data_IF_991436426014
#
_entry.id   IF_991436426014
#
_cell.length_a   1.000
_cell.length_b   1.000
_cell.length_c   1.000
_cell.angle_alpha   90.00
_cell.angle_beta   90.00
_cell.angle_gamma   90.00
#
_symmetry.space_group_name_H-M   'P 1'
#
loop_
_entity.id
_entity.type
_entity.pdbx_description
1 polymer ?
#
# COMPACT_ATOMS: atom_id res chain seq x y z
N UNK A 1 -12.19 10.35 12.72
CA UNK A 1 -11.21 8.93 12.09
C UNK A 1 -10.06 10.00 12.38
N UNK A 2 -9.14 9.33 12.94
CA UNK A 2 -7.82 10.03 13.09
C UNK A 2 -6.76 9.52 12.08
N UNK A 3 -6.51 10.60 11.48
CA UNK A 3 -5.15 10.28 10.37
C UNK A 3 -3.93 10.28 11.32
N UNK A 4 -3.45 8.93 10.76
CA UNK A 4 -2.01 8.60 11.83
C UNK A 4 -0.86 9.39 10.64
N UNK A 5 -1.09 9.44 9.60
CA UNK A 5 -0.13 9.49 8.61
C UNK A 5 -0.14 9.34 7.14
N UNK A 6 0.79 9.73 6.01
CA UNK A 6 0.71 9.47 5.15
C UNK A 6 1.62 9.03 4.52
N UNK A 7 2.21 8.01 3.51
CA UNK A 7 3.12 7.17 3.03
C UNK A 7 3.11 7.47 1.18
N UNK A 8 4.25 7.44 1.02
CA UNK A 8 4.39 7.32 -0.15
C UNK A 8 5.41 7.08 -0.78
N UNK A 9 5.76 6.26 -1.68
CA UNK A 9 6.65 5.15 -2.13
C UNK A 9 6.96 5.21 -3.19
N UNK A 10 8.70 5.32 -4.08
CA UNK A 10 9.40 5.44 -5.37
C UNK A 10 9.59 4.86 -5.77
N UNK A 11 9.73 3.97 -7.02
CA UNK A 11 10.81 3.11 -7.35
C UNK A 11 11.08 3.90 -8.63
N UNK A 12 12.43 4.42 -8.45
CA UNK A 12 12.95 5.10 -9.80
C UNK A 12 13.64 4.39 -10.59
N UNK A 13 13.13 3.73 -11.52
CA UNK A 13 13.63 2.80 -12.86
C UNK A 13 14.97 3.38 -14.21
N UNK A 14 15.66 2.36 -14.25
CA UNK A 14 16.80 2.75 -15.36
C UNK A 14 17.59 4.38 -15.12
N UNK A 15 17.59 4.09 -14.00
CA UNK A 15 18.64 5.03 -13.42
C UNK A 15 20.17 4.37 -13.90
N UNK A 16 21.31 4.98 -14.65
CA UNK A 16 21.90 4.51 -15.38
C UNK A 16 23.45 5.09 -14.71
N UNK A 17 23.79 6.30 -13.70
CA UNK A 17 24.34 6.69 -13.12
C UNK A 17 24.61 6.63 -11.62
N UNK A 18 25.94 6.32 -11.31
CA UNK A 18 26.10 6.42 -9.76
C UNK A 18 26.05 7.89 -9.41
N UNK A 19 25.89 7.76 -8.47
CA UNK A 19 24.99 9.11 -7.72
C UNK A 19 26.00 9.12 -6.33
N UNK A 20 26.71 10.37 -5.73
CA UNK A 20 27.38 10.43 -4.21
C UNK A 20 26.16 10.54 -3.20
N UNK A 21 26.42 9.85 -1.89
CA UNK A 21 25.42 9.67 -1.10
C UNK A 21 25.27 11.40 -0.41
N UNK A 22 26.13 12.57 -0.55
CA UNK A 22 26.03 13.58 -0.49
C UNK A 22 24.92 14.44 -1.51
N UNK A 23 24.60 13.89 -2.66
CA UNK A 23 23.27 14.31 -3.56
C UNK A 23 22.19 13.74 -3.10
N UNK A 24 22.07 12.89 -2.15
CA UNK A 24 20.94 12.30 -1.65
C UNK A 24 20.13 13.31 -0.34
N UNK A 25 21.27 13.45 0.52
CA UNK A 25 21.45 14.05 1.66
C UNK A 25 20.34 15.55 0.81
N UNK A 26 21.23 16.60 -0.32
CA UNK A 26 20.24 17.05 -0.81
C UNK A 26 19.02 17.41 -0.50
N UNK A 27 18.97 16.39 -1.70
CA UNK A 27 17.60 15.66 -1.97
C UNK A 27 16.74 15.90 -0.27
N UNK A 28 17.09 15.11 0.21
CA UNK A 28 16.13 14.93 1.46
C UNK A 28 16.02 16.56 2.53
N UNK A 29 16.68 16.66 2.51
CA UNK A 29 16.61 18.45 2.77
C UNK A 29 15.58 19.12 1.58
N UNK A 30 15.88 19.00 0.46
CA UNK A 30 15.21 20.01 0.15
C UNK A 30 13.67 19.71 -0.13
N UNK A 31 13.70 18.14 -0.02
CA UNK A 31 12.20 17.79 0.22
C UNK A 31 11.75 18.01 1.62
N UNK A 32 12.39 17.72 2.65
CA UNK A 32 11.91 18.09 4.29
C UNK A 32 11.51 19.76 4.18
N UNK A 33 12.29 20.21 3.58
CA UNK A 33 11.77 22.03 3.27
C UNK A 33 10.01 22.20 2.53
N UNK A 34 10.37 21.41 1.17
CA UNK A 34 8.99 21.36 0.42
C UNK A 34 8.05 21.13 1.54
N UNK A 35 8.22 19.87 2.54
CA UNK A 35 7.07 19.23 2.97
C UNK A 35 6.94 19.89 4.51
N UNK A 36 7.89 21.16 4.99
CA UNK A 36 7.75 21.88 6.37
C UNK A 36 8.15 20.11 7.32
N UNK A 37 9.10 19.65 6.98
CA UNK A 37 9.19 18.37 8.19
C UNK A 37 10.50 18.77 8.75
N UNK A 38 11.12 18.81 9.89
CA UNK A 38 12.40 18.84 10.28
C UNK A 38 13.17 17.88 10.66
N UNK A 39 14.42 17.68 10.36
CA UNK A 39 15.38 16.93 9.85
C UNK A 39 16.34 17.03 11.03
N UNK A 40 15.96 15.35 11.70
CA UNK A 40 16.73 15.54 13.37
C UNK A 40 18.28 14.80 13.15
N UNK A 41 17.91 13.91 12.09
CA UNK A 41 19.57 12.64 12.15
C UNK A 41 19.12 12.34 10.75
N UNK A 42 20.48 11.94 10.05
CA UNK A 42 20.73 11.05 8.71
C UNK A 42 21.81 10.09 8.92
N UNK A 43 21.42 8.90 8.52
CA UNK A 43 22.52 7.79 8.91
C UNK A 43 22.70 7.17 7.62
N UNK A 44 23.82 6.65 7.13
CA UNK A 44 24.01 5.86 6.11
C UNK A 44 25.04 4.97 5.96
N UNK A 45 24.71 3.99 5.04
CA UNK A 45 25.42 2.78 5.16
C UNK A 45 25.88 2.57 4.03
N UNK A 46 27.16 2.05 3.14
CA UNK A 46 27.57 1.87 1.81
C UNK A 46 27.78 0.40 1.87
N UNK A 47 27.19 -0.35 1.03
CA UNK A 47 27.47 -1.61 0.51
C UNK A 47 28.40 -2.04 -0.04
N UNK A 48 29.02 -3.15 0.47
CA UNK A 48 30.29 -3.93 -0.56
C UNK A 48 29.43 -4.55 -1.65
N UNK A 49 29.46 -5.40 -2.82
CA UNK A 49 30.50 -4.29 -3.55
C UNK A 49 30.04 -3.07 -4.25
N UNK A 50 28.43 -2.61 -3.89
CA UNK A 50 28.01 -1.07 -4.30
C UNK A 50 26.58 -1.08 -3.59
N UNK A 51 26.15 0.52 -3.96
CA UNK A 51 25.09 0.67 -3.18
C UNK A 51 25.04 1.18 -1.72
N UNK A 52 24.28 1.77 -1.62
CA UNK A 52 24.19 2.01 -0.05
C UNK A 52 22.42 2.69 0.20
N UNK A 53 22.74 2.44 1.64
CA UNK A 53 21.27 3.27 2.03
C UNK A 53 21.37 4.38 2.92
N UNK A 54 20.34 5.42 2.54
CA UNK A 54 20.27 6.51 3.24
C UNK A 54 18.98 6.80 4.65
N UNK A 55 18.99 6.56 5.27
CA UNK A 55 17.68 7.25 6.17
C UNK A 55 17.97 8.67 7.01
N UNK A 56 16.84 9.64 6.88
CA UNK A 56 16.72 10.82 7.76
C UNK A 56 15.40 10.23 8.93
N UNK A 57 15.87 10.58 10.00
CA UNK A 57 14.53 10.53 10.88
C UNK A 57 14.39 12.08 10.88
N UNK A 58 12.99 12.21 10.75
CA UNK A 58 12.59 13.51 10.98
C UNK A 58 11.56 13.65 12.40
N UNK A 59 11.44 14.60 12.84
CA UNK A 59 10.61 14.97 13.89
C UNK A 59 9.10 14.05 13.17
N UNK A 60 8.75 14.52 12.38
CA UNK A 60 7.24 13.62 11.71
C UNK A 60 7.34 12.60 11.24
N UNK A 61 8.06 12.01 11.13
CA UNK A 61 8.91 10.15 10.87
C UNK A 61 10.08 10.03 10.56
N UNK A 62 9.93 9.80 8.79
CA UNK A 62 11.25 9.43 8.02
C UNK A 62 11.51 9.48 6.56
N UNK A 63 12.62 9.94 6.11
CA UNK A 63 12.97 9.27 4.53
C UNK A 63 13.91 8.50 4.59
N UNK A 64 13.56 7.51 3.59
CA UNK A 64 14.87 6.85 2.78
C UNK A 64 14.86 6.57 1.99
N UNK A 65 16.31 6.40 1.02
CA UNK A 65 17.01 5.51 -0.45
C UNK A 65 17.61 4.77 -0.40
N UNK A 66 17.21 3.51 -0.77
CA UNK A 66 17.88 2.24 -0.52
C UNK A 66 18.58 2.43 -2.58
N UNK A 67 19.97 2.66 -2.87
CA UNK A 67 19.83 2.21 -4.26
C UNK A 67 20.73 0.72 -4.43
N UNK A 68 19.92 0.06 -5.88
CA UNK A 68 20.48 -0.89 -5.84
C UNK A 68 21.03 -0.60 -7.57
N UNK A 69 22.49 -0.15 -7.92
CA UNK A 69 23.15 -0.03 -8.95
C UNK A 69 22.95 -0.56 -10.00
N UNK A 70 23.14 -2.72 -9.88
CA UNK A 70 23.33 -3.69 -10.72
C UNK A 70 21.56 -3.56 -11.01
N UNK A 71 20.71 -3.35 -10.78
CA UNK A 71 19.28 -3.28 -10.75
C UNK A 71 19.16 -1.76 -11.84
N UNK A 72 19.26 -0.54 -11.79
CA UNK A 72 19.36 0.58 -12.24
C UNK A 72 18.36 1.04 -11.56
N UNK A 73 17.86 0.77 -10.12
CA UNK A 73 16.70 1.33 -9.10
C UNK A 73 17.43 1.97 -8.03
N UNK A 74 16.39 2.99 -7.90
CA UNK A 74 16.49 3.76 -6.52
C UNK A 74 15.14 3.58 -6.17
N UNK A 75 15.08 2.94 -4.87
CA UNK A 75 13.86 2.91 -4.03
C UNK A 75 13.52 4.12 -2.89
N UNK A 76 12.85 4.87 -3.12
CA UNK A 76 12.54 5.95 -1.94
C UNK A 76 11.12 5.52 -1.39
N UNK A 77 11.19 6.36 -0.14
CA UNK A 77 10.45 5.95 1.08
C UNK A 77 10.31 7.14 1.83
N UNK A 78 8.95 7.97 1.74
CA UNK A 78 8.52 9.01 2.49
C UNK A 78 7.27 8.79 3.77
N UNK A 79 7.76 8.66 4.98
CA UNK A 79 6.10 8.69 6.11
C UNK A 79 6.40 9.93 6.49
N UNK A 80 4.92 10.42 6.82
CA UNK A 80 4.79 11.68 7.19
C UNK A 80 3.76 11.80 8.15
N UNK A 81 3.44 12.13 9.56
CA UNK A 81 2.60 12.60 10.32
C UNK A 81 2.19 14.30 9.83
N UNK A 82 3.06 14.97 9.38
CA UNK A 82 2.59 16.39 9.17
C UNK A 82 1.49 16.69 8.53
N UNK A 83 1.30 18.25 7.84
CA UNK A 83 0.31 18.69 7.38
C UNK A 83 0.11 18.50 5.90
N UNK A 84 1.68 18.79 5.03
CA UNK A 84 1.95 18.35 3.74
C UNK A 84 2.20 17.34 3.11
N UNK A 85 1.41 16.89 2.23
CA UNK A 85 1.76 15.47 1.99
C UNK A 85 2.68 14.80 1.03
N UNK A 86 3.27 13.83 1.69
CA UNK A 86 4.52 13.36 1.19
C UNK A 86 4.34 13.40 -0.70
N UNK A 87 3.29 13.21 -1.24
CA UNK A 87 3.65 13.36 -2.66
C UNK A 87 4.37 14.57 -3.30
N UNK A 88 4.72 15.72 -2.56
CA UNK A 88 5.86 16.27 -3.35
C UNK A 88 7.08 15.89 -3.23
N UNK A 89 7.18 14.82 -2.37
CA UNK A 89 8.34 14.53 -3.04
C UNK A 89 8.88 14.06 -4.60
N UNK A 90 7.56 13.87 -5.32
CA UNK A 90 7.98 13.10 -6.58
C UNK A 90 8.00 14.02 -7.50
N UNK A 91 7.59 15.48 -7.68
CA UNK A 91 8.76 16.63 -8.44
C UNK A 91 9.77 16.83 -8.07
N UNK A 92 10.37 17.10 -6.84
CA UNK A 92 11.80 16.64 -6.01
C UNK A 92 12.75 15.66 -7.10
N UNK A 93 12.37 14.43 -6.65
CA UNK A 93 12.86 13.49 -7.04
C UNK A 93 12.75 13.07 -8.87
N UNK A 94 11.84 13.97 -10.07
CA UNK A 94 11.42 13.32 -10.66
C UNK A 94 13.40 14.77 -11.35
N UNK A 95 13.44 15.60 -10.73
CA UNK A 95 14.19 16.79 -10.92
C UNK A 95 15.58 15.90 -10.59
N UNK A 96 15.87 15.39 -9.70
CA UNK A 96 17.29 15.41 -9.66
C UNK A 96 17.69 14.02 -9.70
N UNK A 97 16.82 12.76 -10.28
CA UNK A 97 17.20 11.79 -10.78
C UNK A 97 17.19 11.46 -11.94
N UNK A 98 18.00 11.59 -12.78
CA UNK A 98 17.56 10.27 -14.32
C UNK A 98 17.04 9.23 -14.46
N UNK A 99 16.10 9.48 -15.05
CA UNK A 99 15.38 7.75 -14.69
C UNK A 99 14.74 7.90 -16.34
N UNK A 100 14.22 6.61 -16.22
CA UNK A 100 13.30 6.20 -17.30
C UNK A 100 11.33 6.26 -16.94
N UNK A 101 11.21 5.44 -15.96
CA UNK A 101 10.16 5.45 -15.23
C UNK A 101 10.23 5.55 -13.54
N UNK A 102 9.05 5.74 -13.20
CA UNK A 102 8.94 5.91 -11.76
C UNK A 102 7.99 5.49 -11.30
N UNK A 103 7.62 4.36 -11.03
CA UNK A 103 6.82 4.20 -9.75
C UNK A 103 6.46 4.37 -8.98
N UNK A 104 4.90 5.20 -8.58
CA UNK A 104 4.73 5.94 -7.28
C UNK A 104 3.87 4.80 -6.75
N UNK A 105 3.40 4.71 -5.38
CA UNK A 105 2.62 4.45 -4.29
C UNK A 105 2.15 5.15 -3.12
N UNK A 106 0.87 5.25 -3.06
CA UNK A 106 0.82 6.12 -2.01
C UNK A 106 -0.51 5.37 -1.00
N UNK A 107 0.11 5.76 0.44
CA UNK A 107 -0.60 4.89 1.42
C UNK A 107 -1.42 5.96 2.71
N UNK A 108 -2.46 5.65 2.77
CA UNK A 108 -2.98 6.66 4.42
C UNK A 108 -2.89 5.43 5.24
N UNK A 109 -1.76 5.89 6.09
CA UNK A 109 -1.90 5.00 7.52
C UNK A 109 -3.07 5.97 8.48
N UNK A 110 -4.16 5.53 8.03
CA UNK A 110 -5.10 6.10 9.29
C UNK A 110 -5.87 4.59 9.79
N UNK A 111 -6.62 5.18 10.77
CA UNK A 111 -7.46 4.27 11.67
C UNK A 111 -8.57 2.73 10.68
N UNK A 112 -8.24 2.58 9.47
CA UNK A 112 -8.58 2.03 8.63
C UNK A 112 -7.96 0.92 8.30
N UNK A 113 -8.09 -0.56 8.28
CA UNK A 113 -7.35 -1.13 7.69
C UNK A 113 -7.59 -1.43 6.38
N UNK A 114 -6.44 -1.68 5.27
CA UNK A 114 -6.83 -1.83 4.01
C UNK A 114 -6.46 -3.72 4.19
N UNK A 115 -7.43 -4.52 3.88
CA UNK A 115 -7.86 -5.74 4.04
C UNK A 115 -7.56 -6.71 2.14
N UNK A 116 -6.44 -6.60 1.98
CA UNK A 116 -5.84 -7.07 1.03
C UNK A 116 -6.00 -8.48 0.60
N UNK A 117 -7.31 -9.10 -0.50
CA UNK A 117 -7.61 -9.67 -1.17
C UNK A 117 -6.17 -10.76 -1.79
N UNK A 118 -6.05 -12.00 -1.33
CA UNK A 118 -4.40 -12.45 -1.97
C UNK A 118 -4.73 -13.31 -3.41
N UNK A 119 -6.02 -13.66 -3.43
CA UNK A 119 -6.60 -14.92 -4.56
C UNK A 119 -6.87 -13.98 -5.52
N UNK A 120 -6.91 -12.68 -5.92
CA UNK A 120 -7.30 -12.36 -7.01
C UNK A 120 -6.16 -13.07 -8.17
N UNK A 121 -7.17 -12.98 -9.20
CA UNK A 121 -6.29 -13.46 -10.70
C UNK A 121 -4.79 -13.04 -10.84
N UNK A 122 -3.95 -13.62 -11.53
CA UNK A 122 -2.52 -12.90 -11.37
C UNK A 122 -2.73 -11.50 -12.22
N UNK A 123 -2.10 -10.50 -11.86
CA UNK A 123 -2.31 -9.47 -11.91
C UNK A 123 -3.21 -8.59 -11.60
N UNK A 124 -4.17 -8.77 -10.65
CA UNK A 124 -5.24 -8.37 -10.29
C UNK A 124 -5.00 -8.70 -8.69
N UNK A 125 -4.92 -7.09 -8.33
CA UNK A 125 -4.97 -7.23 -6.80
C UNK A 125 -6.46 -6.44 -6.31
N UNK A 126 -7.44 -6.72 -5.57
CA UNK A 126 -8.49 -6.05 -4.57
C UNK A 126 -8.08 -5.83 -2.99
N UNK A 127 -8.90 -4.75 -2.73
CA UNK A 127 -8.25 -3.95 -1.31
C UNK A 127 -9.72 -3.74 -0.87
N UNK A 128 -9.95 -4.12 0.18
CA UNK A 128 -11.62 -3.28 0.96
C UNK A 128 -11.08 -2.58 2.07
N UNK A 129 -11.90 -1.32 2.39
CA UNK A 129 -11.81 -0.70 3.43
C UNK A 129 -12.45 -0.78 4.41
N UNK A 130 -11.84 -1.68 5.80
CA UNK A 130 -12.14 -2.23 6.84
C UNK A 130 -12.45 -0.96 7.99
N UNK A 131 -13.99 -1.66 8.53
CA UNK A 131 -13.99 -0.15 9.62
C UNK A 131 -14.16 -1.18 10.67
N UNK A 132 -14.52 -2.46 10.52
CA UNK A 132 -14.20 -3.03 12.42
C UNK A 132 -13.73 -4.86 11.75
N UNK A 133 -13.36 -5.15 12.87
CA UNK A 133 -12.67 -6.74 12.74
C UNK A 133 -14.31 -7.24 13.63
N UNK A 134 -15.34 -7.92 13.64
CA UNK A 134 -15.91 -8.63 14.06
C UNK A 134 -15.74 -9.89 15.05
N UNK A 135 -15.04 -10.47 13.88
CA UNK A 135 -15.03 -12.12 14.74
C UNK A 135 -13.49 -12.36 13.58
N UNK A 136 -12.74 -13.06 13.85
CA UNK A 136 -11.31 -13.59 13.65
C UNK A 136 -10.71 -14.69 14.57
N UNK A 137 -11.02 -16.05 13.88
CA UNK A 137 -10.61 -16.96 14.43
C UNK A 137 -10.20 -18.38 13.43
N UNK A 138 -9.47 -19.42 13.75
CA UNK A 138 -9.33 -20.56 12.63
C UNK A 138 -10.45 -21.82 13.70
N UNK A 139 -11.13 -22.30 11.84
CA UNK A 139 -11.99 -23.42 12.43
C UNK A 139 -11.48 -24.86 12.66
N UNK A 140 -12.09 -25.49 13.66
CA UNK A 140 -11.47 -26.83 13.87
C UNK A 140 -11.42 -27.73 12.45
N UNK A 141 -11.24 -27.16 11.39
CA UNK A 141 -11.22 -27.46 9.93
C UNK A 141 -9.64 -26.74 9.83
N UNK A 142 -8.95 -26.34 10.50
CA UNK A 142 -8.28 -25.23 9.88
C UNK A 142 -8.10 -24.22 8.71
N UNK A 143 -9.46 -24.09 8.81
CA UNK A 143 -9.64 -22.37 7.79
C UNK A 143 -9.52 -21.54 8.59
N UNK A 144 -9.32 -20.33 8.10
CA UNK A 144 -8.98 -19.09 9.03
C UNK A 144 -10.55 -18.14 8.34
N UNK A 145 -11.65 -18.27 8.98
CA UNK A 145 -12.42 -17.32 9.18
C UNK A 145 -12.40 -15.77 9.84
N UNK A 146 -12.71 -14.62 9.06
CA UNK A 146 -13.06 -13.41 9.36
C UNK A 146 -14.39 -13.02 9.00
N UNK A 147 -14.98 -12.04 10.14
CA UNK A 147 -16.28 -11.53 10.04
C UNK A 147 -15.85 -9.86 10.08
N UNK A 148 -15.19 -9.37 8.89
CA UNK A 148 -15.47 -7.75 8.82
C UNK A 148 -16.69 -6.57 8.76
N UNK A 149 -16.32 -5.31 9.24
CA UNK A 149 -17.39 -4.52 8.39
C UNK A 149 -16.44 -3.77 7.47
N UNK A 150 -16.95 -3.82 6.18
CA UNK A 150 -16.50 -2.88 5.29
C UNK A 150 -17.35 -1.97 4.88
N UNK A 151 -16.34 -0.99 4.42
CA UNK A 151 -16.88 0.38 4.25
C UNK A 151 -18.41 0.33 3.09
N UNK A 152 -17.48 -0.19 1.79
CA UNK A 152 -19.01 -0.82 0.76
C UNK A 152 -19.70 -1.65 0.69
N UNK A 153 -19.32 -3.15 1.48
CA UNK A 153 -20.26 -4.42 1.51
C UNK A 153 -20.80 -4.67 2.94
N UNK A 154 -20.81 -3.79 4.03
CA UNK A 154 -21.18 -4.09 5.24
C UNK A 154 -20.54 -5.28 5.98
N UNK A 155 -21.22 -5.81 6.30
CA UNK A 155 -20.70 -7.38 6.72
C UNK A 155 -20.35 -8.33 6.76
N UNK A 156 -19.32 -8.72 6.36
CA UNK A 156 -18.69 -9.65 5.04
C UNK A 156 -18.03 -10.51 5.46
N UNK A 157 -18.14 -11.87 5.02
CA UNK A 157 -17.60 -13.23 5.72
C UNK A 157 -16.49 -13.92 4.23
N UNK A 158 -15.14 -13.68 5.40
CA UNK A 158 -13.95 -14.17 4.35
C UNK A 158 -13.71 -15.68 4.90
N UNK A 159 -13.40 -16.51 4.57
CA UNK A 159 -12.92 -17.45 4.66
C UNK A 159 -11.55 -17.74 3.05
N UNK A 160 -10.24 -17.92 4.43
CA UNK A 160 -8.75 -17.86 4.01
C UNK A 160 -8.79 -16.90 3.09
N UNK A 161 -8.89 -15.84 3.49
CA UNK A 161 -9.05 -14.28 3.17
C UNK A 161 -9.59 -14.14 1.80
N UNK A 162 -10.52 -15.28 1.51
CA UNK A 162 -11.63 -14.84 -0.12
C UNK A 162 -13.24 -14.67 0.34
N UNK A 163 -13.29 -13.12 0.10
CA UNK A 163 -14.68 -12.59 0.68
C UNK A 163 -15.89 -13.86 -0.15
N UNK A 164 -16.59 -14.31 0.84
CA UNK A 164 -17.58 -15.75 0.49
C UNK A 164 -19.17 -14.95 0.47
N UNK A 165 -19.34 -13.59 1.35
CA UNK A 165 -20.68 -13.19 1.30
C UNK A 165 -20.76 -12.32 2.16
N UNK A 166 -21.62 -10.87 1.22
CA UNK A 166 -21.38 -9.52 2.23
C UNK A 166 -22.99 -9.23 2.19
N UNK A 167 -23.51 -8.38 3.41
CA UNK A 167 -24.81 -7.89 3.18
C UNK A 167 -25.02 -7.09 2.71
N UNK A 168 -24.04 -6.24 1.62
CA UNK A 168 -24.94 -5.08 0.77
C UNK A 168 -25.06 -6.03 -0.62
N UNK A 169 -24.75 -6.85 -0.70
CA UNK A 169 -24.89 -7.93 -2.25
C UNK A 169 -25.91 -9.15 -1.98
N UNK A 170 -25.78 -9.48 -1.05
CA UNK A 170 -26.41 -10.90 -0.46
C UNK A 170 -28.03 -10.84 -1.51
N UNK A 171 -28.41 -9.97 -1.14
CA UNK A 171 -29.91 -9.91 -1.87
C UNK A 171 -29.85 -10.47 -3.58
N UNK A 172 -28.89 -9.36 -4.28
CA UNK A 172 -28.60 -9.81 -5.68
C UNK A 172 -28.06 -10.61 -6.01
N UNK A 173 -27.05 -11.24 -5.23
CA UNK A 173 -26.22 -12.38 -5.46
C UNK A 173 -27.12 -13.69 -5.39
N UNK A 174 -27.78 -13.94 -4.02
CA UNK A 174 -28.15 -15.16 -4.09
C UNK A 174 -29.68 -14.78 -5.08
N UNK A 175 -30.62 -13.92 -4.92
CA UNK A 175 -31.66 -14.13 -5.52
C UNK A 175 -31.52 -14.01 -7.44
N UNK A 176 -30.15 -13.91 -8.03
CA UNK A 176 -29.78 -13.84 -9.56
C UNK A 176 -29.45 -15.30 -9.49
N UNK A 177 -28.82 -15.93 -8.46
CA UNK A 177 -28.35 -17.30 -8.69
C UNK A 177 -29.38 -17.97 -8.49
N UNK A 178 -30.07 -18.61 -7.77
CA UNK A 178 -31.95 -19.14 -7.37
C UNK A 178 -32.53 -18.61 -8.41
N UNK A 179 -32.87 -17.52 -9.04
CA UNK A 179 -33.73 -17.27 -10.16
C UNK A 179 -32.95 -17.80 -11.57
N UNK A 180 -31.65 -17.81 -11.63
CA UNK A 180 -31.06 -18.96 -12.60
C UNK A 180 -31.40 -20.52 -12.60
N UNK A 181 -30.86 -20.83 -11.63
CA UNK A 181 -31.03 -22.06 -11.33
C UNK A 181 -32.61 -22.72 -11.62
N UNK A 182 -33.75 -21.22 -10.97
CA UNK A 182 -35.13 -22.22 -11.07
C UNK A 182 -35.50 -21.60 -13.06
N UNK A 183 -34.74 -21.27 -13.48
CA UNK A 183 -34.82 -21.12 -15.20
C UNK A 183 -34.41 -22.24 -15.65
N UNK A 184 -33.60 -22.57 -15.06
CA UNK A 184 -33.04 -24.18 -15.86
C UNK A 184 -33.65 -25.13 -15.42
N UNK A 185 -34.56 -25.25 -13.91
CA UNK A 185 -34.97 -26.31 -13.81
C UNK A 185 -36.49 -26.15 -13.90
N UNK A 186 -37.33 -26.05 -14.69
CA UNK A 186 -38.76 -25.81 -14.70
C UNK A 186 -39.66 -27.03 -14.38
N UNK A 187 -38.73 -28.14 -14.15
CA UNK A 187 -39.29 -29.22 -13.52
C UNK A 187 -39.58 -29.29 -12.34
N UNK A 188 -38.83 -28.49 -11.03
CA UNK A 188 -38.49 -29.09 -9.94
C UNK A 188 -39.65 -28.41 -9.09
N UNK A 189 -40.72 -27.97 -9.70
CA UNK A 189 -42.44 -27.75 -9.36
C UNK A 189 -43.51 -28.66 -8.75
N UNK A 190 -42.77 -30.09 -8.98
CA UNK A 190 -43.78 -31.15 -8.12
C UNK A 190 -42.97 -32.45 -6.92
#
# INVERSE_FOLDING_TARGET
MTKVGEHVTLDIIGTTQEYEPSLFENVIHKIAKAANVTVLEISRYKFEPQGFTILALLAESHISFHTFPEKGIISFDFFTCGKISPSIALDIVKKEFKHKRIVKKEFNRDSKSLYHDIYSSPGLQKSYVVKDVLEDFTSKLGQHIEILDLEQFGKSLFIDNEIQVATNDEALYSSTFVNAALKLNKDMGR
#
